data_IF_996935720152
#
_entry.id   IF_996935720152
#
_cell.length_a   1.000
_cell.length_b   1.000
_cell.length_c   1.000
_cell.angle_alpha   90.00
_cell.angle_beta   90.00
_cell.angle_gamma   90.00
#
_symmetry.space_group_name_H-M   'P 1'
#
loop_
_entity.id
_entity.type
_entity.pdbx_description
1 polymer ?
#
# COMPACT_ATOMS: atom_id res chain seq x y z
N UNK A 1 17.95 9.01 9.20
CA UNK A 1 16.44 8.98 9.06
C UNK A 1 15.93 8.92 10.80
N UNK A 2 16.06 7.83 11.57
CA UNK A 2 15.65 7.80 13.43
C UNK A 2 15.50 9.27 13.60
N UNK A 3 16.61 9.90 14.12
CA UNK A 3 16.79 10.94 14.58
C UNK A 3 16.03 12.23 13.88
N UNK A 4 15.38 12.17 12.64
CA UNK A 4 14.73 13.35 11.93
C UNK A 4 13.48 12.80 12.04
N UNK A 5 12.63 11.50 12.14
CA UNK A 5 11.27 10.86 12.51
C UNK A 5 11.21 11.95 13.76
N UNK A 6 11.94 11.38 15.07
CA UNK A 6 11.91 11.81 15.94
C UNK A 6 11.42 13.89 15.93
N UNK A 7 12.29 14.15 15.14
CA UNK A 7 11.94 15.08 15.22
C UNK A 7 10.93 15.92 14.44
N UNK A 8 10.35 15.41 13.28
CA UNK A 8 9.28 15.40 12.77
C UNK A 8 8.22 15.38 13.74
N UNK A 9 8.11 14.02 14.44
CA UNK A 9 7.02 13.75 15.53
C UNK A 9 7.27 14.76 16.58
N UNK A 10 8.13 15.19 17.17
CA UNK A 10 7.90 16.44 18.09
C UNK A 10 7.53 17.80 17.50
N UNK A 11 8.07 18.04 16.59
CA UNK A 11 7.27 19.32 15.55
C UNK A 11 5.62 18.62 15.46
N UNK A 12 5.34 17.96 14.95
CA UNK A 12 3.31 17.43 14.55
C UNK A 12 2.80 17.83 15.79
N UNK A 13 3.62 17.04 17.42
CA UNK A 13 3.34 17.03 18.72
C UNK A 13 2.82 18.55 18.89
N UNK A 14 3.42 19.70 19.07
CA UNK A 14 3.67 20.43 19.87
C UNK A 14 2.69 21.91 18.02
N UNK A 15 2.37 21.20 17.21
CA UNK A 15 1.28 21.49 16.60
C UNK A 15 0.03 20.96 16.73
N UNK A 16 -0.23 19.76 17.32
CA UNK A 16 -1.40 19.59 17.97
C UNK A 16 -1.67 18.48 17.23
N UNK A 17 -1.59 18.11 16.48
CA UNK A 17 -0.90 17.19 15.96
C UNK A 17 -1.52 15.46 16.35
N UNK A 18 -2.13 14.79 16.34
CA UNK A 18 -2.80 13.69 16.97
C UNK A 18 -2.34 12.19 16.39
N UNK A 19 -2.55 12.37 14.78
CA UNK A 19 -2.07 11.36 14.12
C UNK A 19 -1.65 11.87 12.75
N UNK A 20 -0.73 10.59 12.68
CA UNK A 20 0.07 10.33 11.51
C UNK A 20 -0.08 8.96 10.23
N UNK A 21 -0.07 9.24 8.69
CA UNK A 21 -0.38 8.56 8.10
C UNK A 21 1.35 8.01 7.49
N UNK A 22 1.56 7.40 7.85
CA UNK A 22 3.16 6.62 7.56
C UNK A 22 3.12 5.81 6.49
N UNK A 23 3.76 6.16 5.12
CA UNK A 23 3.40 5.19 4.11
C UNK A 23 4.72 3.93 4.16
N UNK A 24 4.03 2.93 3.51
CA UNK A 24 4.53 1.58 4.42
C UNK A 24 5.04 0.76 3.16
N UNK A 25 3.81 0.87 2.22
CA UNK A 25 3.78 0.23 0.76
C UNK A 25 3.80 1.03 -0.38
N UNK A 26 5.22 1.84 -1.03
CA UNK A 26 4.77 2.58 -2.15
C UNK A 26 5.01 1.75 -3.45
N UNK A 27 5.24 0.50 -3.68
CA UNK A 27 5.44 -0.03 -5.18
C UNK A 27 5.14 -1.48 -5.01
N UNK A 28 4.47 -2.36 -4.40
CA UNK A 28 4.37 -3.83 -4.34
C UNK A 28 5.41 -4.20 -2.98
N UNK A 29 6.06 -3.40 -2.52
CA UNK A 29 6.89 -3.27 -1.92
C UNK A 29 6.87 -3.00 -0.19
N UNK A 30 8.25 -3.14 1.12
CA UNK A 30 7.22 -3.12 1.80
C UNK A 30 8.99 -1.71 2.73
N UNK A 31 8.04 -0.66 3.24
CA UNK A 31 9.10 -0.29 4.88
C UNK A 31 8.79 -0.76 5.80
N UNK A 32 8.58 -1.96 6.16
CA UNK A 32 8.09 -2.70 7.33
C UNK A 32 9.13 -4.26 7.02
N UNK A 33 9.31 -4.74 7.87
CA UNK A 33 10.06 -6.03 8.38
C UNK A 33 8.08 -7.26 7.27
N UNK A 34 8.61 -7.60 6.00
CA UNK A 34 7.51 -8.28 5.52
C UNK A 34 8.17 -9.69 5.34
N UNK A 35 7.39 -10.47 5.37
CA UNK A 35 7.45 -11.76 4.89
C UNK A 35 7.20 -12.09 3.44
N UNK A 36 6.27 -11.28 2.88
CA UNK A 36 5.02 -11.32 1.71
C UNK A 36 6.37 -10.46 0.92
N UNK A 37 6.54 -8.92 1.12
CA UNK A 37 6.95 -8.24 0.17
C UNK A 37 8.13 -7.88 0.43
N UNK A 38 9.37 -8.20 -0.69
CA UNK A 38 10.54 -7.32 -0.31
C UNK A 38 10.82 -5.90 0.21
N UNK A 39 12.01 -5.63 0.92
CA UNK A 39 12.03 -4.10 1.02
C UNK A 39 12.36 -3.17 0.60
N UNK A 40 11.82 -1.99 0.55
CA UNK A 40 11.58 -0.96 -0.56
C UNK A 40 13.00 -0.36 -0.24
N UNK A 41 13.35 -0.11 -1.58
CA UNK A 41 14.41 0.91 -2.32
C UNK A 41 14.34 1.65 -1.94
N UNK A 42 13.26 2.38 -1.68
CA UNK A 42 13.15 3.87 -0.51
C UNK A 42 14.20 4.09 0.65
N UNK A 43 14.41 2.82 0.99
CA UNK A 43 14.65 2.94 2.71
C UNK A 43 16.86 2.59 2.10
N UNK A 44 17.13 2.26 1.07
CA UNK A 44 18.61 1.61 1.19
C UNK A 44 18.94 2.16 0.06
N UNK A 45 17.92 2.60 -1.19
CA UNK A 45 18.27 2.88 -2.87
C UNK A 45 18.71 1.67 -3.20
N UNK A 46 18.37 0.11 -2.75
CA UNK A 46 18.14 -0.95 -3.32
C UNK A 46 16.98 -1.49 -3.18
N UNK A 47 16.10 -2.50 -3.65
CA UNK A 47 15.46 -2.77 -2.98
C UNK A 47 15.38 -4.45 -2.87
N UNK A 48 14.46 -5.00 -1.70
CA UNK A 48 15.44 -6.33 -1.15
C UNK A 48 15.81 -6.23 -0.40
N UNK A 49 17.59 -4.86 0.31
CA UNK A 49 18.24 -5.27 1.00
C UNK A 49 17.10 -4.58 2.30
N UNK A 50 17.86 -5.05 3.46
CA UNK A 50 17.46 -5.02 4.69
C UNK A 50 18.16 -3.66 5.07
N UNK A 51 17.41 -2.57 5.77
CA UNK A 51 17.71 -1.37 6.61
C UNK A 51 18.20 -1.60 7.13
N UNK A 52 18.49 -2.62 8.11
CA UNK A 52 19.02 -2.68 9.95
C UNK A 52 18.31 -2.60 10.64
N UNK A 53 17.40 -2.04 10.46
CA UNK A 53 15.94 -1.72 11.29
C UNK A 53 14.45 -1.77 10.95
N UNK A 54 13.20 -1.82 11.33
CA UNK A 54 12.23 -2.06 11.12
C UNK A 54 11.53 -0.30 11.28
N UNK A 55 11.42 0.08 10.30
CA UNK A 55 10.57 1.50 10.17
C UNK A 55 9.17 1.85 10.81
N UNK A 56 8.50 0.72 10.26
CA UNK A 56 7.13 0.73 11.22
C UNK A 56 7.19 0.63 12.49
N UNK A 57 7.85 -0.72 13.05
CA UNK A 57 7.81 -0.38 14.17
C UNK A 57 8.40 0.44 14.92
N UNK A 58 9.68 1.08 14.78
CA UNK A 58 10.46 2.63 15.07
C UNK A 58 8.92 3.67 15.17
N UNK A 59 8.45 4.03 13.98
CA UNK A 59 7.54 5.18 13.79
C UNK A 59 6.33 4.83 15.29
N UNK A 60 5.72 3.58 15.46
CA UNK A 60 4.59 3.12 16.01
C UNK A 60 4.95 3.74 17.32
N UNK A 61 6.40 3.23 17.87
CA UNK A 61 6.71 3.17 19.35
C UNK A 61 7.25 4.63 19.52
N UNK A 62 7.44 5.59 18.44
CA UNK A 62 8.04 6.77 18.96
C UNK A 62 6.53 7.96 18.82
N UNK A 63 5.36 7.80 17.96
CA UNK A 63 4.16 7.81 17.86
C UNK A 63 3.74 8.33 19.11
N UNK A 64 3.40 6.59 19.41
CA UNK A 64 2.25 6.21 20.83
C UNK A 64 3.24 6.57 21.88
N UNK A 65 4.21 7.06 22.29
CA UNK A 65 5.36 7.62 23.62
C UNK A 65 4.44 9.37 23.50
N UNK A 66 4.09 10.20 22.46
CA UNK A 66 3.66 11.17 22.23
C UNK A 66 2.41 11.45 22.37
N UNK A 67 1.75 10.06 22.94
CA UNK A 67 -0.10 9.94 22.50
C UNK A 67 -0.57 10.22 20.82
N UNK A 68 0.25 9.93 20.05
CA UNK A 68 -0.09 10.20 18.43
C UNK A 68 -0.26 9.11 18.01
N UNK A 69 -1.30 9.20 17.45
CA UNK A 69 -1.81 7.45 16.12
C UNK A 69 -0.95 7.48 15.30
N UNK A 70 -0.99 6.22 14.52
CA UNK A 70 -0.66 5.40 13.68
C UNK A 70 -0.90 4.87 12.24
N UNK A 71 -1.70 5.44 11.18
CA UNK A 71 -2.28 4.33 10.44
C UNK A 71 -1.06 4.12 9.12
N UNK A 72 -0.69 2.71 8.86
CA UNK A 72 -0.24 2.47 8.32
C UNK A 72 -0.35 3.09 6.29
N UNK A 73 0.11 3.15 5.58
CA UNK A 73 -1.05 3.51 4.40
C UNK A 73 0.14 3.35 3.29
N UNK A 74 -0.47 2.51 2.51
CA UNK A 74 -0.35 1.67 1.27
C UNK A 74 -0.94 2.60 0.36
N UNK A 75 -0.06 2.22 -1.01
CA UNK A 75 -1.01 2.18 -2.57
C UNK A 75 -0.87 0.56 -2.70
N UNK A 76 -2.24 0.29 -3.53
CA UNK A 76 -2.60 -0.90 -3.42
C UNK A 76 -2.06 -1.81 -4.43
N UNK A 77 -1.85 -0.70 -5.59
CA UNK A 77 -1.61 -1.28 -7.11
C UNK A 77 -0.26 -1.25 -7.14
N UNK A 78 0.65 0.11 -7.04
CA UNK A 78 1.39 -0.09 -7.90
C UNK A 78 2.22 -0.41 -7.62
N UNK A 79 3.24 -1.01 -8.60
CA UNK A 79 4.55 -1.67 -8.75
C UNK A 79 5.68 -0.65 -9.21
N UNK A 80 5.67 -0.60 -10.67
CA UNK A 80 6.29 0.50 -10.99
C UNK A 80 5.88 1.87 -11.18
N UNK A 81 6.68 3.24 -11.11
CA UNK A 81 5.81 4.33 -11.74
C UNK A 81 6.58 5.07 -13.26
N UNK A 82 7.58 4.08 -13.59
CA UNK A 82 7.79 4.52 -15.07
C UNK A 82 9.41 3.51 -15.47
N UNK A 83 9.02 2.87 -16.41
CA UNK A 83 9.80 1.70 -16.99
C UNK A 83 8.61 0.32 -16.78
N UNK A 84 9.14 -0.41 -18.15
CA UNK A 84 7.96 -1.73 -17.95
C UNK A 84 8.79 -3.23 -17.55
N UNK A 85 10.21 -2.97 -17.47
CA UNK A 85 11.29 -4.06 -17.33
C UNK A 85 11.10 -4.07 -15.62
N UNK A 86 10.26 -5.60 -15.60
CA UNK A 86 10.57 -6.52 -14.02
C UNK A 86 11.44 -6.77 -13.76
N UNK A 87 12.16 -7.10 -14.41
CA UNK A 87 14.15 -7.25 -13.97
C UNK A 87 14.79 -6.42 -13.10
N UNK A 88 14.20 -5.28 -12.86
CA UNK A 88 14.44 -4.06 -12.00
C UNK A 88 13.99 -4.42 -10.60
N UNK A 89 13.08 -5.13 -10.53
CA UNK A 89 12.56 -5.67 -9.39
C UNK A 89 13.45 -6.50 -8.72
N UNK A 90 13.00 -6.55 -7.27
CA UNK A 90 14.19 -7.76 -6.60
C UNK A 90 13.65 -9.08 -6.64
N UNK A 91 14.23 -10.50 -6.59
CA UNK A 91 13.70 -11.69 -6.89
C UNK A 91 12.53 -12.07 -6.53
N UNK A 92 12.73 -11.76 -5.46
CA UNK A 92 10.94 -12.12 -4.42
C UNK A 92 10.34 -11.16 -4.51
N UNK A 93 10.45 -10.31 -5.36
CA UNK A 93 8.77 -9.10 -6.08
C UNK A 93 7.89 -10.19 -6.70
N UNK A 94 6.74 -10.11 -6.27
CA UNK A 94 5.68 -10.57 -6.26
C UNK A 94 5.39 -10.79 -8.13
N UNK A 95 5.86 -9.32 -8.63
CA UNK A 95 5.30 -8.62 -10.27
C UNK A 95 6.34 -9.52 -11.24
N UNK A 96 7.80 -9.35 -9.98
CA UNK A 96 8.90 -10.51 -11.11
C UNK A 96 8.53 -11.84 -10.97
N UNK A 97 8.16 -11.99 -10.22
CA UNK A 97 7.89 -13.99 -10.04
C UNK A 97 6.82 -13.91 -10.75
N UNK A 98 5.64 -13.31 -11.29
CA UNK A 98 4.60 -13.27 -11.91
C UNK A 98 3.97 -12.20 -12.64
N UNK A 99 4.85 -11.99 -13.86
CA UNK A 99 4.65 -11.08 -14.70
C UNK A 99 2.94 -10.88 -15.19
N UNK A 100 2.25 -12.17 -15.15
CA UNK A 100 1.00 -11.94 -15.67
C UNK A 100 -0.16 -11.47 -15.14
N UNK A 101 0.44 -10.77 -13.69
CA UNK A 101 -0.32 -10.41 -12.95
C UNK A 101 -0.78 -8.68 -13.04
N UNK A 102 0.19 -8.15 -13.96
CA UNK A 102 0.18 -6.94 -14.32
C UNK A 102 -0.39 -6.24 -15.23
N UNK A 103 -1.07 -5.12 -15.24
CA UNK A 103 -0.86 -4.15 -16.40
C UNK A 103 -0.40 -3.01 -16.57
N UNK A 104 0.34 -3.10 -18.07
CA UNK A 104 1.08 -1.78 -18.08
C UNK A 104 -0.08 -0.50 -18.65
N UNK A 105 0.49 0.95 -17.83
CA UNK A 105 -0.59 2.60 -18.62
C UNK A 105 1.03 3.25 -18.22
N UNK A 106 0.71 3.91 -19.44
CA UNK A 106 1.89 4.98 -19.23
C UNK A 106 3.49 4.74 -18.85
N UNK A 107 3.10 3.60 -19.52
CA UNK A 107 4.98 3.13 -19.39
C UNK A 107 5.41 2.73 -17.42
N UNK A 108 4.46 2.55 -16.69
CA UNK A 108 4.21 1.98 -15.75
C UNK A 108 3.61 0.77 -15.42
N UNK A 109 3.82 -0.02 -14.50
CA UNK A 109 3.24 -1.22 -14.64
C UNK A 109 2.52 -1.03 -12.66
N UNK A 110 1.32 -1.98 -13.20
CA UNK A 110 0.27 -2.35 -11.68
C UNK A 110 0.16 -3.30 -11.63
N UNK A 111 -0.20 -3.76 -10.37
CA UNK A 111 -1.05 -5.30 -10.34
C UNK A 111 -2.73 -5.07 -10.89
N UNK A 112 -3.16 -6.00 -11.74
CA UNK A 112 -4.53 -5.83 -11.99
C UNK A 112 -5.10 -5.80 -11.62
N UNK A 113 -6.72 -5.17 -10.98
CA UNK A 113 -7.19 -5.00 -9.90
C UNK A 113 -8.48 -6.01 -10.42
N UNK A 114 -8.90 -6.50 -11.57
CA UNK A 114 -9.54 -7.63 -11.65
C UNK A 114 -9.34 -9.20 -11.37
N UNK A 115 -8.08 -9.55 -11.00
CA UNK A 115 -7.34 -10.50 -10.28
C UNK A 115 -7.76 -10.60 -8.85
N UNK A 116 -8.39 -12.05 -8.38
CA UNK A 116 -8.57 -12.94 -7.45
C UNK A 116 -7.04 -12.89 -6.51
N UNK A 117 -6.24 -13.20 -7.40
CA UNK A 117 -4.55 -13.81 -6.67
C UNK A 117 -3.99 -11.86 -6.40
N UNK A 118 -4.22 -10.96 -7.03
CA UNK A 118 -3.94 -9.29 -6.73
C UNK A 118 -4.63 -8.79 -5.42
N UNK A 119 -6.12 -9.51 -5.27
CA UNK A 119 -6.84 -9.01 -4.15
C UNK A 119 -6.69 -9.84 -3.03
N UNK A 120 -6.00 -10.71 -2.79
CA UNK A 120 -5.55 -11.86 -2.12
C UNK A 120 -4.36 -11.65 -1.65
N UNK A 121 -3.43 -11.09 -2.42
CA UNK A 121 -1.88 -10.62 -2.20
C UNK A 121 -1.95 -9.40 -1.39
N UNK A 122 -3.20 -8.11 -2.15
CA UNK A 122 -3.26 -6.78 -1.13
C UNK A 122 -3.74 -7.71 0.49
N UNK A 123 -4.63 -8.66 0.09
CA UNK A 123 -5.19 -8.75 1.73
C UNK A 123 -4.62 -9.21 2.69
N UNK A 124 -3.38 -10.14 1.81
CA UNK A 124 -2.75 -10.95 2.55
C UNK A 124 -1.25 -9.85 3.07
N UNK A 125 -1.06 -8.81 2.83
CA UNK A 125 -0.25 -7.98 2.79
C UNK A 125 -0.41 -7.16 4.33
N UNK A 126 -1.93 -6.69 4.17
CA UNK A 126 -2.92 -5.79 5.30
C UNK A 126 -2.62 -6.66 6.44
N UNK A 127 -3.02 -8.27 6.14
CA UNK A 127 -3.14 -9.02 7.35
C UNK A 127 -1.84 -9.17 7.97
N UNK A 128 -0.97 -9.31 7.39
CA UNK A 128 0.48 -9.49 8.09
C UNK A 128 1.00 -7.78 8.65
N UNK A 129 0.09 -6.87 7.98
CA UNK A 129 0.55 -5.95 9.20
C UNK A 129 -0.03 -5.23 10.16
N UNK A 130 -1.26 -5.62 9.71
CA UNK A 130 -2.09 -5.98 11.69
C UNK A 130 -2.30 -6.71 12.48
N UNK A 131 -1.67 -7.93 11.67
CA UNK A 131 -1.35 -9.03 13.02
C UNK A 131 0.10 -8.70 13.98
N UNK A 132 1.20 -8.29 13.03
CA UNK A 132 2.49 -8.03 13.42
C UNK A 132 2.17 -6.58 13.79
N UNK A 133 1.94 -5.65 14.04
CA UNK A 133 1.73 -4.10 14.04
C UNK A 133 1.22 -3.53 15.30
N UNK A 134 1.46 -2.85 15.82
CA UNK A 134 0.24 -2.21 16.73
C UNK A 134 -0.04 -0.76 16.13
N UNK A 135 -0.69 -0.83 15.09
CA UNK A 135 -1.27 0.42 14.11
C UNK A 135 -2.79 0.85 14.36
N UNK A 136 -2.63 1.93 14.46
CA UNK A 136 -4.26 2.47 14.63
C UNK A 136 -5.16 2.40 13.29
N UNK A 137 -4.56 2.57 12.54
CA UNK A 137 -5.53 2.58 10.82
C UNK A 137 -4.26 1.79 9.53
N UNK A 138 -5.64 1.48 8.94
CA UNK A 138 -5.07 1.16 7.44
C UNK A 138 -5.26 2.31 6.54
N UNK A 139 -4.71 2.65 5.81
CA UNK A 139 -5.13 3.88 5.05
C UNK A 139 -4.79 3.24 3.09
N UNK A 140 -5.57 3.57 2.34
CA UNK A 140 -5.65 3.47 1.04
C UNK A 140 -5.41 4.96 0.57
N UNK A 141 -4.78 5.33 -0.43
CA UNK A 141 -4.68 6.28 -1.45
C UNK A 141 -5.63 6.38 -2.94
N UNK A 142 -5.47 7.03 -3.54
CA UNK A 142 -6.61 6.63 -4.51
C UNK A 142 -6.22 6.28 -6.14
N UNK A 143 -4.99 5.15 -5.71
CA UNK A 143 -4.19 4.92 -6.90
C UNK A 143 -4.91 3.29 -6.71
N UNK A 144 -6.41 3.39 -7.63
CA UNK A 144 -6.90 1.60 -7.70
C UNK A 144 -6.90 1.41 -8.85
N UNK A 145 -7.64 1.36 -10.17
CA UNK A 145 -6.92 1.81 -11.35
C UNK A 145 -6.22 2.69 -11.53
N UNK A 146 -5.04 2.26 -12.61
CA UNK A 146 -4.31 3.96 -13.07
C UNK A 146 -5.10 4.78 -13.63
N UNK A 147 -4.54 5.95 -13.45
CA UNK A 147 -5.28 7.21 -14.31
C UNK A 147 -5.50 7.19 -15.02
N UNK A 148 -6.61 6.95 -15.92
CA UNK A 148 -6.83 7.11 -17.74
C UNK A 148 -6.57 5.61 -18.27
N UNK A 149 -6.60 4.57 -17.44
CA UNK A 149 -6.50 4.14 -18.29
C UNK A 149 -7.85 2.91 -19.14
N UNK A 150 -7.86 3.27 -19.95
CA UNK A 150 -8.83 3.18 -21.57
C UNK A 150 -9.82 2.29 -21.53
N UNK A 151 -10.78 2.51 -21.22
CA UNK A 151 -12.18 1.48 -21.66
C UNK A 151 -11.73 0.92 -22.65
N UNK A 152 -12.48 -0.42 -23.37
CA UNK A 152 -12.50 -0.85 -24.73
C UNK A 152 -12.62 0.28 -25.72
N UNK A 153 -12.55 -0.12 -26.71
CA UNK A 153 -13.14 0.61 -28.09
C UNK A 153 -14.46 0.45 -28.08
N UNK A 154 -15.03 1.50 -27.56
CA UNK A 154 -17.03 1.50 -27.70
C UNK A 154 -17.89 1.54 -26.44
N UNK A 155 -16.89 1.08 -25.25
CA UNK A 155 -17.62 1.32 -23.84
C UNK A 155 -17.87 2.31 -22.98
N UNK A 156 -18.81 2.46 -22.62
CA UNK A 156 -18.95 3.87 -21.83
C UNK A 156 -18.68 4.12 -20.64
N UNK A 157 -17.82 5.07 -19.83
CA UNK A 157 -17.59 4.91 -18.62
C UNK A 157 -18.67 4.65 -17.21
N UNK A 158 -19.88 4.77 -17.61
CA UNK A 158 -21.29 3.96 -17.08
C UNK A 158 -21.89 2.49 -17.92
N UNK A 159 -20.98 2.25 -18.92
CA UNK A 159 -20.80 0.81 -19.22
C UNK A 159 -20.88 -0.24 -18.31
N UNK A 160 -21.04 -1.80 -19.01
CA UNK A 160 -20.91 -2.98 -18.40
C UNK A 160 -19.36 -2.86 -17.73
N UNK A 161 -18.57 -2.32 -18.70
CA UNK A 161 -16.77 -2.97 -18.07
C UNK A 161 -16.56 -1.55 -16.98
N UNK A 162 -16.88 -0.53 -17.35
CA UNK A 162 -16.75 0.15 -16.19
C UNK A 162 -17.02 -0.42 -14.92
N UNK A 163 -18.39 -0.42 -14.78
CA UNK A 163 -19.18 -1.42 -14.03
C UNK A 163 -18.23 -2.26 -13.01
N UNK A 164 -17.56 -3.57 -13.87
CA UNK A 164 -17.24 -4.40 -13.65
C UNK A 164 -15.94 -4.25 -12.79
N UNK A 165 -15.19 -3.07 -13.10
CA UNK A 165 -13.87 -2.16 -12.79
C UNK A 165 -14.15 -1.72 -11.34
N UNK A 166 -15.33 -1.21 -10.93
CA UNK A 166 -16.21 -0.78 -10.09
C UNK A 166 -16.26 -1.95 -8.64
N UNK A 167 -16.73 -2.64 -9.58
CA UNK A 167 -16.99 -4.23 -8.73
C UNK A 167 -15.93 -4.86 -8.35
N UNK A 168 -14.81 -4.57 -8.87
CA UNK A 168 -13.51 -5.82 -8.48
C UNK A 168 -12.38 -5.00 -7.30
N UNK A 169 -13.01 -3.22 -7.20
CA UNK A 169 -12.36 -2.52 -6.49
C UNK A 169 -13.28 -2.59 -5.34
N UNK A 170 -14.31 -2.71 -5.04
CA UNK A 170 -15.22 -2.53 -4.04
C UNK A 170 -15.31 -4.24 -3.13
N UNK A 171 -15.41 -5.08 -4.24
CA UNK A 171 -14.53 -6.52 -3.87
C UNK A 171 -13.42 -6.61 -2.73
N UNK A 172 -12.37 -6.22 -3.30
CA UNK A 172 -10.94 -5.51 -2.56
C UNK A 172 -10.91 -5.62 -1.65
N UNK A 173 -11.70 -3.83 -1.25
CA UNK A 173 -12.11 -3.13 -0.18
C UNK A 173 -12.63 -3.95 0.56
N UNK A 174 -13.80 -4.73 0.85
CA UNK A 174 -14.75 -5.52 1.37
C UNK A 174 -13.32 -6.48 2.20
N UNK A 175 -12.96 -7.57 1.06
CA UNK A 175 -11.93 -8.32 1.60
C UNK A 175 -11.06 -7.71 2.38
N UNK A 176 -10.53 -6.83 1.88
CA UNK A 176 -9.44 -6.07 3.26
C UNK A 176 -10.10 -5.11 4.55
N UNK A 177 -11.41 -5.40 4.65
CA UNK A 177 -11.93 -4.61 5.18
C UNK A 177 -12.12 -5.88 6.65
N UNK A 178 -12.51 -7.02 5.79
CA UNK A 178 -13.04 -8.09 6.71
C UNK A 178 -11.75 -9.32 7.29
N UNK A 179 -10.37 -8.93 6.52
CA UNK A 179 -9.58 -8.88 6.96
C UNK A 179 -9.08 -8.53 8.38
N UNK A 180 -8.77 -7.02 8.26
CA UNK A 180 -8.65 -6.40 9.42
C UNK A 180 -9.23 -6.89 10.43
N UNK A 181 -10.97 -6.76 9.99
CA UNK A 181 -11.96 -6.49 11.30
C UNK A 181 -11.88 -8.17 12.04
N UNK A 182 -11.42 -9.19 11.07
CA UNK A 182 -11.45 -10.68 11.70
C UNK A 182 -10.25 -10.82 12.79
N UNK A 183 -9.02 -9.72 12.60
CA UNK A 183 -7.61 -10.05 13.10
C UNK A 183 -7.68 -8.94 14.20
N UNK A 184 -7.81 -7.48 14.43
CA UNK A 184 -7.87 -6.68 14.97
C UNK A 184 -9.29 -5.57 14.79
N UNK A 185 -10.62 -5.62 15.53
CA UNK A 185 -11.61 -5.09 15.32
C UNK A 185 -11.69 -3.33 15.44
N UNK A 186 -10.98 -2.77 16.19
CA UNK A 186 -10.85 -1.72 16.38
C UNK A 186 -9.98 -0.95 15.65
N UNK A 187 -9.36 -1.32 14.78
CA UNK A 187 -8.08 -1.36 13.87
C UNK A 187 -8.91 -0.40 12.86
N UNK A 188 -9.27 0.33 12.05
CA UNK A 188 -9.38 1.20 11.42
C UNK A 188 -9.11 1.10 10.24
N UNK A 189 -10.16 1.45 9.27
CA UNK A 189 -9.74 1.19 7.90
C UNK A 189 -10.41 2.66 6.89
N UNK A 190 -9.38 2.92 6.33
CA UNK A 190 -9.73 4.34 5.45
C UNK A 190 -9.60 3.81 3.96
N UNK A 191 -9.68 4.75 3.01
CA UNK A 191 -9.69 5.33 1.84
C UNK A 191 -9.55 6.70 1.62
N UNK A 192 -8.37 7.31 0.57
CA UNK A 192 -8.71 8.85 0.53
C UNK A 192 -9.00 8.73 -1.21
N UNK A 193 -10.39 8.82 -1.93
CA UNK A 193 -10.44 8.73 -2.75
C UNK A 193 -10.13 10.71 -3.39
N UNK A 194 -9.69 10.71 -4.30
CA UNK A 194 -9.42 11.78 -5.19
C UNK A 194 -10.81 12.49 -5.46
N UNK A 195 -10.61 13.78 -5.05
CA UNK A 195 -12.06 14.10 -5.18
C UNK A 195 -12.27 14.64 -6.41
N UNK A 196 -13.70 15.15 -6.41
CA UNK A 196 -14.11 15.42 -7.49
C UNK A 196 -14.43 16.62 -8.07
#
# INVERSE_FOLDING_TARGET
QKKELIKILDTLKDTGINTVMFQVRPYGDAMYKSSINPWSKELTGTQGKDPGYDPLAFIIQEAHTRGMKVHAWLNPYRVVSSGTDVNVLSSNHLARQNPSLLIENRGGLYYNPDLQEVKDHISNTVGEIVSNYDIDGITFDDYFYPTDYPLPQGEDKDGVVANARREHINQMILQVKNTIKSIKPWVRFGVSPRGV
#
